data_IF_198271208763
#
_entry.id   IF_198271208763
#
_cell.length_a   1.000
_cell.length_b   1.000
_cell.length_c   1.000
_cell.angle_alpha   90.00
_cell.angle_beta   90.00
_cell.angle_gamma   90.00
#
_symmetry.space_group_name_H-M   'P 1'
#
loop_
_entity.id
_entity.type
_entity.pdbx_description
1 polymer ?
#
# COMPACT_ATOMS: atom_id res chain seq x y z
N UNK A 1 19.85 12.93 4.96
CA UNK A 1 20.34 11.67 4.80
C UNK A 1 19.86 10.52 5.28
N UNK A 2 19.11 10.57 6.48
CA UNK A 2 18.48 9.72 7.49
C UNK A 2 17.04 9.40 6.67
N UNK A 3 16.66 10.38 6.13
CA UNK A 3 15.01 10.40 5.88
C UNK A 3 15.48 8.92 5.16
N UNK A 4 15.92 9.53 3.95
CA UNK A 4 16.22 9.10 2.26
C UNK A 4 16.51 7.21 2.57
N UNK A 5 17.31 7.05 3.50
CA UNK A 5 17.82 5.80 3.65
C UNK A 5 16.35 5.13 4.63
N UNK A 6 15.68 5.92 5.33
CA UNK A 6 14.72 5.42 5.88
C UNK A 6 13.80 4.72 5.07
N UNK A 7 13.30 5.21 4.36
CA UNK A 7 12.35 5.07 2.63
C UNK A 7 12.89 3.43 1.96
N UNK A 8 14.34 4.10 1.59
CA UNK A 8 15.23 2.47 1.18
C UNK A 8 15.02 1.53 1.61
N UNK A 9 14.50 1.39 3.22
CA UNK A 9 14.52 0.96 4.08
C UNK A 9 13.32 0.40 4.07
N UNK A 10 12.49 0.93 4.22
CA UNK A 10 11.01 0.19 3.92
C UNK A 10 10.78 -0.22 3.31
N UNK A 11 10.68 0.81 1.41
CA UNK A 11 10.66 -0.06 0.69
C UNK A 11 10.92 -1.77 0.40
N UNK A 12 12.21 -1.74 0.31
CA UNK A 12 12.81 -3.43 0.85
C UNK A 12 12.39 -4.25 1.70
N UNK A 13 11.92 -3.95 2.47
CA UNK A 13 11.09 -4.49 3.71
C UNK A 13 9.85 -4.95 3.01
N UNK A 14 9.46 -3.70 2.41
CA UNK A 14 8.09 -4.59 2.00
C UNK A 14 7.96 -5.19 0.91
N UNK A 15 9.19 -5.42 -0.34
CA UNK A 15 9.24 -6.00 -1.48
C UNK A 15 9.83 -7.58 -0.80
N UNK A 16 10.66 -7.91 0.11
CA UNK A 16 10.96 -9.08 0.62
C UNK A 16 9.74 -9.44 1.65
N UNK A 17 9.06 -8.88 2.30
CA UNK A 17 8.03 -9.17 3.09
C UNK A 17 6.98 -10.35 2.74
N UNK A 18 5.97 -9.62 1.54
CA UNK A 18 5.01 -10.03 0.83
C UNK A 18 5.21 -10.71 -0.02
N UNK A 19 6.79 -11.14 -0.69
CA UNK A 19 7.24 -12.34 -1.46
C UNK A 19 7.55 -13.67 -0.27
N UNK A 20 8.36 -13.33 0.33
CA UNK A 20 8.19 -14.50 1.81
C UNK A 20 6.77 -14.70 2.22
N UNK A 21 5.62 -13.88 2.61
CA UNK A 21 4.73 -14.48 2.61
C UNK A 21 4.04 -15.24 1.30
N UNK A 22 3.83 -15.02 0.27
CA UNK A 22 3.47 -16.19 -0.46
C UNK A 22 3.81 -17.22 -0.97
N UNK A 23 5.38 -18.00 -0.42
CA UNK A 23 6.17 -18.32 -0.63
C UNK A 23 5.79 -19.65 0.70
N UNK A 24 5.87 -18.48 2.26
CA UNK A 24 5.36 -19.22 3.45
C UNK A 24 3.64 -20.21 2.51
N UNK A 25 2.91 -19.06 2.35
CA UNK A 25 1.92 -19.82 1.66
C UNK A 25 1.58 -21.04 0.73
N UNK A 26 3.00 -21.23 0.18
CA UNK A 26 3.05 -21.87 -0.83
C UNK A 26 3.77 -23.40 0.04
N UNK A 27 4.30 -23.47 0.93
CA UNK A 27 4.44 -24.48 1.22
C UNK A 27 3.29 -25.21 2.55
N UNK A 28 2.54 -23.82 2.98
CA UNK A 28 1.56 -24.59 3.85
C UNK A 28 0.32 -25.09 3.40
N UNK A 29 -0.01 -25.66 3.83
CA UNK A 29 -1.33 -26.36 3.26
C UNK A 29 -2.44 -25.15 4.13
N UNK A 30 -2.94 -24.15 2.91
CA UNK A 30 -4.00 -22.96 2.95
C UNK A 30 -5.75 -23.58 2.76
N UNK A 31 -6.84 -23.16 3.47
CA UNK A 31 -8.10 -23.23 3.08
C UNK A 31 -8.75 -22.90 1.68
N UNK A 32 -7.86 -21.79 1.28
CA UNK A 32 -8.66 -21.00 -0.08
C UNK A 32 -7.21 -21.41 -1.05
N UNK A 33 -6.24 -22.06 -0.80
CA UNK A 33 -4.95 -22.21 -1.48
C UNK A 33 -4.46 -23.85 -1.56
N UNK A 34 -4.23 -24.30 -2.43
CA UNK A 34 -3.82 -25.91 -1.94
C UNK A 34 -2.01 -25.67 -2.04
N UNK A 35 -1.73 -26.80 -1.16
CA UNK A 35 -0.37 -26.63 -1.12
C UNK A 35 0.73 -26.98 -2.63
N UNK A 36 1.76 -25.90 -2.61
CA UNK A 36 2.35 -26.23 -3.91
C UNK A 36 1.32 -25.54 -5.20
N UNK A 37 0.70 -24.31 -4.68
CA UNK A 37 -0.04 -23.81 -5.99
C UNK A 37 0.80 -22.73 -5.91
N UNK A 38 1.52 -22.34 -7.15
CA UNK A 38 2.51 -21.48 -7.92
C UNK A 38 1.87 -20.02 -7.76
N UNK A 39 0.23 -19.86 -7.72
CA UNK A 39 -0.43 -19.08 -7.49
C UNK A 39 -0.15 -17.91 -6.35
N UNK A 40 -0.03 -18.72 -5.47
CA UNK A 40 0.26 -17.84 -3.91
C UNK A 40 1.71 -16.96 -4.37
N UNK A 41 3.12 -17.55 -4.79
CA UNK A 41 3.82 -16.55 -5.13
C UNK A 41 3.47 -15.77 -5.94
N UNK A 42 2.89 -16.15 -6.46
CA UNK A 42 2.19 -14.70 -8.10
C UNK A 42 1.50 -13.68 -6.79
N UNK A 43 1.02 -14.16 -6.14
CA UNK A 43 0.02 -13.14 -5.64
C UNK A 43 0.91 -12.31 -4.63
N UNK A 44 1.96 -12.69 -3.92
CA UNK A 44 2.72 -12.38 -3.25
C UNK A 44 3.68 -10.87 -3.84
N UNK A 45 4.15 -11.49 -5.15
CA UNK A 45 4.82 -10.96 -5.90
C UNK A 45 4.02 -10.01 -6.63
N UNK A 46 2.64 -9.72 -6.83
CA UNK A 46 2.37 -8.84 -7.22
C UNK A 46 1.50 -7.84 -6.21
N UNK A 47 1.44 -8.39 -5.05
CA UNK A 47 0.75 -7.43 -4.07
C UNK A 47 2.24 -6.67 -3.31
N UNK A 48 3.40 -6.98 -3.41
CA UNK A 48 4.40 -6.30 -3.28
C UNK A 48 4.98 -4.94 -4.25
N UNK A 49 4.28 -5.35 -5.44
CA UNK A 49 4.71 -4.26 -7.21
C UNK A 49 3.53 -3.51 -6.68
N UNK A 50 2.34 -3.90 -6.50
CA UNK A 50 1.05 -2.90 -6.57
C UNK A 50 1.62 -2.10 -4.97
N UNK A 51 1.91 -2.43 -3.86
CA UNK A 51 2.45 -1.45 -3.38
C UNK A 51 3.75 -0.07 -2.81
N UNK A 52 4.50 -1.09 -3.73
CA UNK A 52 5.71 -0.03 -4.25
C UNK A 52 4.98 0.88 -5.20
N UNK A 53 4.31 0.12 -6.08
CA UNK A 53 4.08 1.34 -7.22
C UNK A 53 3.16 2.63 -6.98
N UNK A 54 2.46 1.90 -6.12
CA UNK A 54 1.30 3.47 -5.34
C UNK A 54 1.84 4.34 -4.35
N UNK A 55 3.45 4.04 -3.91
CA UNK A 55 4.25 5.22 -3.05
C UNK A 55 5.17 5.49 -4.79
N UNK A 56 4.93 5.12 -5.37
CA UNK A 56 5.96 6.00 -6.42
C UNK A 56 5.25 6.91 -6.95
N UNK A 57 4.27 6.29 -7.52
CA UNK A 57 2.91 7.47 -7.58
C UNK A 57 2.84 8.50 -6.81
N UNK A 58 2.90 8.21 -5.71
CA UNK A 58 2.74 9.28 -4.33
C UNK A 58 4.09 10.19 -4.13
N UNK A 59 5.31 9.52 -4.15
CA UNK A 59 6.46 10.39 -4.11
C UNK A 59 6.55 11.23 -6.23
N UNK A 60 5.97 10.94 -6.89
CA UNK A 60 6.02 11.32 -7.54
C UNK A 60 5.03 12.56 -8.12
N UNK A 61 4.59 12.42 -7.48
CA UNK A 61 3.53 13.86 -7.56
C UNK A 61 3.40 14.67 -6.91
N UNK A 62 4.40 14.63 -5.44
CA UNK A 62 4.95 14.98 -4.47
C UNK A 62 6.47 15.96 -5.11
N UNK A 63 7.11 15.52 -6.04
CA UNK A 63 8.25 16.18 -6.44
C UNK A 63 7.08 17.15 -7.50
N UNK A 64 6.44 16.49 -8.54
CA UNK A 64 5.90 17.23 -9.76
C UNK A 64 5.25 18.90 -8.82
N UNK A 65 4.57 18.68 -7.75
CA UNK A 65 4.13 19.87 -6.89
C UNK A 65 4.65 20.91 -6.35
N UNK A 66 6.01 20.12 -5.95
CA UNK A 66 7.08 20.83 -5.75
C UNK A 66 7.97 21.67 -6.74
N UNK A 67 8.42 21.50 -7.54
CA UNK A 67 8.57 21.62 -8.77
C UNK A 67 7.99 22.68 -9.41
N UNK A 68 6.55 22.93 -9.03
CA UNK A 68 5.60 23.32 -9.75
C UNK A 68 5.45 24.92 -8.74
N UNK A 69 6.02 25.08 -7.38
CA UNK A 69 5.91 25.76 -6.41
C UNK A 69 4.74 25.46 -5.95
N UNK A 70 3.66 24.40 -6.05
CA UNK A 70 2.61 24.38 -5.32
C UNK A 70 2.52 24.06 -3.81
N UNK A 71 1.77 24.22 -2.85
CA UNK A 71 2.08 24.44 -1.56
C UNK A 71 1.85 22.85 -1.57
N UNK A 72 2.89 22.26 -0.78
CA UNK A 72 2.39 20.41 -0.01
C UNK A 72 1.54 20.67 0.67
N UNK A 73 0.24 20.50 0.21
CA UNK A 73 -1.19 20.27 1.08
C UNK A 73 -1.06 19.11 2.44
N UNK A 74 -0.04 19.15 2.83
CA UNK A 74 -0.12 18.17 3.69
C UNK A 74 -0.51 18.54 5.45
N UNK A 75 -0.95 20.17 5.65
CA UNK A 75 -1.16 21.01 6.62
C UNK A 75 -1.76 22.11 6.60
N UNK A 76 -2.96 22.12 5.77
CA UNK A 76 -4.03 23.31 5.81
C UNK A 76 -5.31 22.22 5.32
N UNK A 77 -5.63 22.01 6.44
CA UNK A 77 -7.29 21.82 6.65
C UNK A 77 -8.14 23.25 6.70
N UNK A 78 -8.65 23.85 5.58
CA UNK A 78 -9.74 24.91 5.77
C UNK A 78 -9.94 24.77 4.64
N UNK A 79 -11.69 24.68 3.77
CA UNK A 79 -12.89 25.50 4.33
C UNK A 79 -13.69 25.54 2.70
N UNK A 80 -14.59 24.55 2.90
CA UNK A 80 -15.86 24.68 3.12
C UNK A 80 -16.72 23.11 2.54
N UNK A 81 -17.71 22.65 2.73
CA UNK A 81 -18.89 21.67 1.97
C UNK A 81 -18.53 20.63 1.15
N UNK A 82 -17.28 20.12 -0.02
CA UNK A 82 -17.05 19.55 -0.63
C UNK A 82 -16.31 18.40 -0.02
N UNK A 83 -15.76 18.76 1.38
CA UNK A 83 -15.01 17.91 2.05
C UNK A 83 -15.12 16.72 2.77
N UNK A 84 -16.82 16.35 2.51
CA UNK A 84 -16.56 14.85 3.42
C UNK A 84 -16.13 13.04 3.02
N UNK A 85 -16.42 13.43 1.42
CA UNK A 85 -15.66 12.40 1.04
C UNK A 85 -14.10 12.17 0.65
N UNK A 86 -13.48 13.14 -0.05
CA UNK A 86 -12.11 13.90 0.15
C UNK A 86 -11.25 13.72 1.19
N UNK A 87 -11.80 14.42 2.32
CA UNK A 87 -10.98 14.09 3.87
C UNK A 87 -11.08 12.84 4.07
N UNK A 88 -12.01 11.85 4.29
CA UNK A 88 -12.12 10.88 4.71
C UNK A 88 -11.17 9.82 3.79
N UNK A 89 -11.59 9.93 2.67
CA UNK A 89 -10.39 8.94 1.90
C UNK A 89 -8.81 9.36 2.08
N UNK A 90 -8.57 10.56 2.09
CA UNK A 90 -7.26 10.76 2.30
C UNK A 90 -6.88 10.76 3.86
N UNK A 91 -7.78 10.72 4.91
CA UNK A 91 -7.66 10.48 6.48
C UNK A 91 -7.68 8.77 6.65
N UNK A 92 -8.42 8.00 5.48
CA UNK A 92 -8.33 6.26 5.64
C UNK A 92 -7.51 6.15 5.20
N UNK A 93 -6.45 6.60 4.18
CA UNK A 93 -5.66 6.47 3.26
C UNK A 93 -4.29 6.63 4.56
N UNK A 94 -4.27 7.68 5.21
CA UNK A 94 -3.06 7.71 5.90
C UNK A 94 -3.44 7.07 7.11
N UNK A 95 -4.59 6.36 7.86
CA UNK A 95 -5.10 5.83 8.91
C UNK A 95 -4.63 4.24 8.54
N UNK A 96 -5.06 3.46 7.56
CA UNK A 96 -4.61 2.58 6.64
C UNK A 96 -3.44 2.38 6.70
N UNK A 97 -2.32 2.95 6.25
CA UNK A 97 -1.23 3.53 5.47
C UNK A 97 -0.46 2.90 6.93
N UNK A 98 -1.08 3.69 8.46
CA UNK A 98 -0.33 3.97 9.56
C UNK A 98 -0.64 2.63 10.75
N UNK A 99 -2.11 2.20 10.41
CA UNK A 99 -2.68 0.93 11.13
C UNK A 99 -2.66 -0.25 10.73
N UNK A 100 -2.77 -0.43 9.55
CA UNK A 100 -2.88 -1.43 8.42
C UNK A 100 -1.71 -1.90 7.45
N UNK A 101 -0.69 -0.43 7.61
CA UNK A 101 0.74 -0.51 7.22
C UNK A 101 1.45 -1.79 7.77
N UNK A 102 2.19 -2.43 6.88
CA UNK A 102 3.75 -3.71 7.61
C UNK A 102 4.35 -3.25 8.97
N UNK A 103 4.24 -2.33 9.27
CA UNK A 103 4.56 -1.99 10.69
C UNK A 103 3.69 -2.55 12.15
N UNK A 104 2.32 -2.27 11.77
CA UNK A 104 1.37 -2.62 12.98
C UNK A 104 0.76 -3.76 12.72
N UNK A 105 -0.50 -4.43 11.97
CA UNK A 105 -1.37 -5.34 12.26
C UNK A 105 -0.17 -6.53 11.32
N UNK A 106 0.17 -6.59 10.13
CA UNK A 106 1.01 -7.45 9.62
C UNK A 106 1.39 -8.15 10.34
N UNK A 107 2.54 -7.63 11.49
CA UNK A 107 3.52 -9.21 12.61
C UNK A 107 2.56 -9.77 13.33
N UNK A 108 1.68 -9.24 13.95
CA UNK A 108 1.09 -9.96 14.49
C UNK A 108 -0.22 -10.78 13.44
N UNK A 109 -0.91 -10.41 12.65
CA UNK A 109 -1.32 -11.29 11.87
C UNK A 109 -0.67 -12.50 11.30
N UNK A 110 0.79 -12.58 10.69
CA UNK A 110 1.54 -13.54 10.68
C UNK A 110 1.73 -14.64 11.49
N UNK A 111 1.80 -14.27 12.99
CA UNK A 111 1.95 -15.23 13.83
C UNK A 111 0.81 -15.68 14.49
N UNK A 112 -0.54 -15.18 13.94
CA UNK A 112 -1.39 -15.75 14.42
C UNK A 112 -1.59 -16.85 13.13
N UNK A 113 -1.16 -16.45 11.54
CA UNK A 113 -1.51 -17.09 10.61
C UNK A 113 0.02 -18.36 10.76
N UNK A 114 0.80 -17.93 11.41
CA UNK A 114 1.81 -19.88 11.94
C UNK A 114 1.39 -20.73 12.82
N UNK A 115 0.70 -19.66 13.61
CA UNK A 115 -0.22 -20.78 14.53
C UNK A 115 -1.49 -21.65 13.53
N UNK A 116 -2.56 -21.13 12.93
CA UNK A 116 -3.35 -22.05 12.52
C UNK A 116 -3.16 -22.14 11.34
N UNK A 117 -2.10 -21.61 10.52
CA UNK A 117 -1.77 -22.29 9.26
C UNK A 117 -2.56 -21.62 7.97
N UNK A 118 -3.37 -20.07 8.43
CA UNK A 118 -4.11 -19.53 7.44
C UNK A 118 -3.16 -18.77 6.62
N UNK A 119 -1.95 -18.92 5.78
CA UNK A 119 -1.02 -17.57 5.49
C UNK A 119 -1.78 -17.36 4.01
N UNK A 120 -2.68 -18.06 3.54
CA UNK A 120 -2.90 -17.84 1.74
C UNK A 120 -4.40 -16.97 2.57
N UNK A 121 -5.35 -16.66 3.45
CA UNK A 121 -5.89 -16.01 3.60
C UNK A 121 -5.27 -14.39 3.98
N UNK A 122 -4.55 -14.29 4.82
CA UNK A 122 -3.70 -12.97 5.01
C UNK A 122 -3.33 -12.10 3.99
N UNK A 123 -2.53 -13.46 2.65
CA UNK A 123 -1.84 -13.07 1.85
C UNK A 123 -3.22 -12.44 0.48
N UNK A 124 -4.50 -13.02 0.26
CA UNK A 124 -5.05 -12.89 -0.24
C UNK A 124 -5.90 -11.25 -0.12
N UNK A 125 -5.59 -10.88 1.43
CA UNK A 125 -6.21 -9.96 1.84
C UNK A 125 -5.68 -8.84 1.85
N UNK A 126 -4.41 -8.72 2.25
CA UNK A 126 -3.29 -8.01 2.00
C UNK A 126 -3.01 -7.82 0.48
N UNK A 127 -3.23 -8.80 -0.42
CA UNK A 127 -3.30 -8.52 -2.35
C UNK A 127 -4.60 -7.52 -2.65
N UNK A 128 -6.06 -8.08 -2.09
CA UNK A 128 -6.87 -6.99 -2.32
C UNK A 128 -6.85 -5.78 -1.82
N UNK A 129 -5.91 -5.44 -0.74
CA UNK A 129 -5.93 -4.33 0.25
C UNK A 129 -4.77 -3.48 -0.58
N UNK A 130 -3.98 -3.90 -1.00
CA UNK A 130 -2.85 -3.58 -1.27
C UNK A 130 -3.26 -2.73 -3.49
N UNK A 131 -4.15 -3.98 -4.10
CA UNK A 131 -4.64 -3.33 -4.98
C UNK A 131 -5.26 -2.35 -5.02
N UNK A 132 -6.33 -2.47 -4.29
CA UNK A 132 -7.66 -1.26 -3.73
C UNK A 132 -6.36 0.22 -3.35
N UNK A 133 -5.44 -0.23 -2.53
CA UNK A 133 -4.68 1.52 -2.36
C UNK A 133 -3.90 1.56 -3.52
N UNK A 134 -3.63 0.67 -4.62
CA UNK A 134 -2.88 1.18 -5.71
C UNK A 134 -3.93 2.06 -6.73
N UNK A 135 -5.02 1.16 -6.82
CA UNK A 135 -6.38 2.16 -7.58
C UNK A 135 -6.66 3.52 -7.13
N UNK A 136 -6.88 3.13 -5.78
CA UNK A 136 -7.22 4.79 -5.28
C UNK A 136 -5.93 6.19 -5.52
N UNK A 137 -4.45 5.42 -5.36
CA UNK A 137 -3.94 6.67 -5.57
C UNK A 137 -3.57 6.68 -6.82
N UNK A 138 -3.75 5.62 -8.00
CA UNK A 138 -3.86 5.87 -9.69
C UNK A 138 -4.50 6.87 -9.98
N UNK A 139 -6.49 7.11 -9.44
CA UNK A 139 -7.55 7.33 -9.45
C UNK A 139 -7.22 8.99 -9.26
N UNK A 140 -6.73 8.98 -7.96
CA UNK A 140 -6.53 10.50 -7.21
C UNK A 140 -5.70 11.44 -8.00
N UNK A 141 -4.58 10.79 -8.28
CA UNK A 141 -3.36 11.28 -8.88
C UNK A 141 -3.26 11.90 -10.14
N UNK A 142 -4.16 10.59 -11.21
CA UNK A 142 -4.41 11.38 -12.33
C UNK A 142 -5.65 12.36 -12.23
N UNK A 143 -6.53 12.48 -11.93
CA UNK A 143 -7.53 13.37 -11.40
C UNK A 143 -6.91 14.82 -11.39
N UNK A 144 -5.99 14.79 -10.31
CA UNK A 144 -5.11 15.76 -9.81
C UNK A 144 -4.49 16.30 -10.52
N UNK A 145 -3.43 15.47 -11.45
CA UNK A 145 -2.73 16.02 -12.68
C UNK A 145 -3.23 16.70 -13.95
N UNK A 146 -4.35 15.87 -14.25
CA UNK A 146 -5.43 16.90 -14.86
C UNK A 146 -6.28 18.09 -14.79
N UNK A 147 -6.03 18.22 -13.49
CA UNK A 147 -6.80 19.66 -12.78
C UNK A 147 -5.92 20.77 -12.36
N UNK A 148 -4.42 20.26 -12.46
CA UNK A 148 -3.26 21.50 -12.65
C UNK A 148 -3.00 21.95 -14.05
N UNK A 149 -3.16 20.87 -14.71
CA UNK A 149 -2.75 20.75 -15.97
C UNK A 149 -3.80 21.95 -17.12
N UNK A 150 -4.99 22.17 -16.50
CA UNK A 150 -6.12 22.83 -16.93
C UNK A 150 -6.22 24.24 -16.34
N UNK A 151 -5.13 24.13 -15.64
CA UNK A 151 -5.54 25.72 -14.89
C UNK A 151 -4.17 26.90 -15.63
#
# INVERSE_FOLDING_TARGET
MGSYVDAICGYSIIAFSFVGLGVAAFHTEGVFIHKGAVIAVILGAFASILDIYARLIYQRYLVALTENGMPIDDEKEDDNKTKSLKSKINYFRKRIGKEIGISGAYMPALIISAIFNVFDVILIFYFLFNLAAFCASFLLYVKRAQDIDNQ
#
